data_IF_975585765096
#
_entry.id   IF_975585765096
#
_cell.length_a   1.000
_cell.length_b   1.000
_cell.length_c   1.000
_cell.angle_alpha   90.00
_cell.angle_beta   90.00
_cell.angle_gamma   90.00
#
_symmetry.space_group_name_H-M   'P 1'
#
loop_
_entity.id
_entity.type
_entity.pdbx_description
1 polymer ?
#
# COMPACT_ATOMS: atom_id res chain seq x y z
N UNK A 1 34.14 -2.36 29.72
CA UNK A 1 33.32 -1.11 28.61
C UNK A 1 32.50 -0.89 29.12
N UNK A 2 32.50 0.47 28.72
CA UNK A 2 30.97 0.91 29.49
C UNK A 2 30.25 1.68 28.39
N UNK A 3 28.98 1.33 28.76
CA UNK A 3 28.03 1.19 27.48
C UNK A 3 26.94 2.29 27.49
N UNK A 4 26.72 2.85 26.48
CA UNK A 4 25.66 3.65 26.77
C UNK A 4 24.79 3.55 25.94
N UNK A 5 23.60 3.73 26.39
CA UNK A 5 22.13 3.34 25.68
C UNK A 5 21.38 4.07 25.46
N UNK A 6 20.96 4.62 24.13
CA UNK A 6 19.89 5.34 23.81
C UNK A 6 18.79 4.81 23.18
N UNK A 7 17.67 5.12 23.68
CA UNK A 7 16.05 4.51 23.18
C UNK A 7 15.51 5.79 22.27
N UNK A 8 14.98 5.36 21.55
CA UNK A 8 13.79 6.32 20.25
C UNK A 8 12.43 5.73 20.69
N UNK A 9 11.23 5.69 21.25
CA UNK A 9 9.83 5.81 20.77
C UNK A 9 9.31 6.17 20.15
N UNK A 10 8.64 5.67 18.96
CA UNK A 10 8.26 6.46 17.68
C UNK A 10 7.01 5.41 17.25
N UNK A 11 5.71 6.46 16.78
CA UNK A 11 4.95 5.35 16.23
C UNK A 11 4.53 5.77 14.51
N UNK A 12 4.90 4.60 14.09
CA UNK A 12 5.52 4.69 12.68
C UNK A 12 4.19 4.62 11.88
N UNK A 13 4.16 5.57 10.77
CA UNK A 13 3.31 5.84 9.76
C UNK A 13 3.49 5.24 8.80
N UNK A 14 2.30 5.06 7.66
CA UNK A 14 2.76 4.38 6.62
C UNK A 14 3.75 4.92 5.45
N UNK A 15 3.94 6.11 5.34
CA UNK A 15 4.96 6.98 4.45
C UNK A 15 5.95 6.71 5.12
N UNK A 16 6.22 6.28 6.58
CA UNK A 16 8.09 5.62 6.94
C UNK A 16 8.30 4.57 6.62
N UNK A 17 7.40 3.49 5.92
CA UNK A 17 7.95 2.03 5.15
C UNK A 17 8.90 2.66 3.95
N UNK A 18 10.36 2.04 4.35
CA UNK A 18 11.15 2.09 3.45
C UNK A 18 12.13 2.95 3.92
N UNK A 19 12.19 3.96 4.36
CA UNK A 19 12.74 5.36 5.51
C UNK A 19 14.03 4.18 5.96
N UNK A 20 14.89 5.04 6.32
CA UNK A 20 16.26 4.72 6.81
C UNK A 20 16.26 4.88 8.27
N UNK A 21 16.36 3.93 9.23
CA UNK A 21 16.96 4.39 10.88
C UNK A 21 18.30 4.51 10.68
N UNK A 22 18.85 5.60 11.06
CA UNK A 22 20.76 6.03 11.37
C UNK A 22 20.50 6.10 12.94
N UNK A 23 21.59 5.28 13.35
CA UNK A 23 22.68 5.66 14.31
C UNK A 23 23.93 5.51 14.02
N UNK A 24 24.25 7.20 14.50
CA UNK A 24 25.49 7.96 14.75
C UNK A 24 26.42 8.22 15.98
N UNK A 25 27.35 7.45 16.12
CA UNK A 25 28.48 7.65 16.79
C UNK A 25 29.56 8.31 16.86
N UNK A 26 29.87 9.44 17.74
CA UNK A 26 30.49 10.57 17.10
C UNK A 26 31.42 11.19 18.57
N UNK A 27 32.67 10.83 18.22
CA UNK A 27 33.87 10.84 19.28
C UNK A 27 34.60 12.06 18.99
N UNK A 28 35.51 12.87 19.66
CA UNK A 28 36.63 13.72 19.58
C UNK A 28 37.92 13.02 19.06
N UNK A 29 38.15 11.51 19.26
CA UNK A 29 38.98 11.07 18.82
C UNK A 29 38.92 10.51 17.07
N UNK A 30 37.72 10.20 16.76
CA UNK A 30 37.46 9.88 15.98
C UNK A 30 37.37 11.03 14.61
N UNK A 31 38.16 10.97 13.46
CA UNK A 31 38.45 11.53 12.42
C UNK A 31 37.46 11.99 11.51
N UNK A 32 35.95 10.98 12.34
CA UNK A 32 34.45 11.38 10.84
C UNK A 32 33.70 9.96 12.31
N UNK A 33 32.41 10.53 12.02
CA UNK A 33 31.37 9.59 13.27
C UNK A 33 31.14 8.37 12.29
N UNK A 34 31.37 7.27 13.20
CA UNK A 34 30.51 5.98 13.00
C UNK A 34 29.44 6.04 12.36
N UNK A 35 28.30 5.41 11.11
CA UNK A 35 26.95 5.59 10.86
C UNK A 35 26.68 3.90 10.83
N UNK A 36 25.80 3.85 11.69
CA UNK A 36 24.85 2.37 10.96
C UNK A 36 24.00 2.76 10.87
N UNK A 37 23.19 2.07 9.69
CA UNK A 37 21.82 2.46 9.11
C UNK A 37 20.97 1.14 8.78
N UNK A 38 19.96 0.81 9.24
CA UNK A 38 18.95 -0.19 9.42
C UNK A 38 17.44 0.20 8.78
N UNK A 39 16.91 -0.42 7.69
CA UNK A 39 15.95 -0.21 7.04
C UNK A 39 14.55 -0.03 7.94
N UNK A 40 13.47 0.77 7.89
CA UNK A 40 12.57 0.53 8.45
C UNK A 40 11.23 -0.47 7.41
N UNK A 41 10.45 -1.32 7.81
CA UNK A 41 9.55 -1.75 7.19
C UNK A 41 8.19 -1.67 8.18
N UNK A 42 7.25 -0.92 7.80
CA UNK A 42 5.99 -0.74 8.39
C UNK A 42 4.81 -1.52 7.63
N UNK A 43 4.63 -2.22 8.70
CA UNK A 43 3.26 -3.30 7.81
C UNK A 43 1.60 -2.23 8.19
N UNK A 44 0.93 -2.36 7.02
CA UNK A 44 -0.43 -1.70 6.83
C UNK A 44 -1.19 -2.25 5.64
N UNK A 45 -2.87 -1.84 6.06
CA UNK A 45 -3.61 -2.75 5.49
C UNK A 45 -3.96 -1.47 3.99
N UNK A 46 -4.45 -2.10 2.94
CA UNK A 46 -5.16 -1.66 1.77
C UNK A 46 -5.33 -0.14 2.04
N UNK A 47 -5.00 1.02 1.94
CA UNK A 47 -6.13 2.26 2.78
C UNK A 47 -7.68 2.09 1.23
N UNK A 48 -8.59 1.98 1.80
CA UNK A 48 -9.57 1.92 0.57
C UNK A 48 -9.76 3.58 0.25
N UNK A 49 -9.80 3.82 -0.89
CA UNK A 49 -9.76 5.21 -1.54
C UNK A 49 -11.39 4.89 -1.72
N UNK A 50 -12.49 5.56 -1.23
CA UNK A 50 -13.54 5.88 -1.79
C UNK A 50 -13.92 6.98 -2.95
N UNK A 51 -13.65 5.89 -3.90
CA UNK A 51 -13.54 6.10 -4.79
C UNK A 51 -15.28 6.21 -5.62
N UNK A 52 -15.65 7.77 -5.80
CA UNK A 52 -16.95 8.43 -6.21
C UNK A 52 -17.24 8.63 -7.66
N UNK A 53 -17.80 7.73 -8.89
CA UNK A 53 -17.44 7.81 -9.93
C UNK A 53 -19.30 9.06 -9.96
N UNK A 54 -18.72 9.91 -9.64
CA UNK A 54 -20.02 11.30 -9.78
C UNK A 54 -20.10 11.61 -11.28
N UNK A 55 -19.86 10.89 -12.34
CA UNK A 55 -20.19 11.27 -13.73
C UNK A 55 -21.24 10.28 -13.92
N UNK A 56 -22.25 11.07 -15.04
CA UNK A 56 -23.56 10.67 -15.32
C UNK A 56 -22.86 9.34 -17.03
N UNK A 57 -22.74 8.06 -16.45
CA UNK A 57 -22.17 7.67 -17.83
C UNK A 57 -22.82 7.74 -18.97
N UNK A 58 -22.25 8.45 -19.79
CA UNK A 58 -23.21 8.41 -21.36
C UNK A 58 -23.97 6.61 -21.99
N UNK A 59 -25.04 6.54 -22.15
CA UNK A 59 -25.75 5.59 -22.86
C UNK A 59 -24.73 5.10 -24.20
N UNK A 60 -24.04 3.73 -23.80
CA UNK A 60 -23.37 3.26 -25.11
C UNK A 60 -21.58 4.09 -25.21
N UNK A 61 -21.19 4.74 -24.20
CA UNK A 61 -20.05 4.83 -23.76
C UNK A 61 -19.49 3.87 -22.89
N UNK A 62 -17.59 3.66 -23.47
CA UNK A 62 -17.06 2.88 -22.81
C UNK A 62 -16.28 4.03 -21.35
N UNK A 63 -16.13 3.08 -20.39
CA UNK A 63 -15.38 4.11 -18.94
C UNK A 63 -14.59 3.27 -18.47
N UNK A 64 -13.77 3.98 -18.15
CA UNK A 64 -12.26 2.85 -16.88
C UNK A 64 -12.27 3.23 -15.43
N UNK A 65 -12.05 2.19 -14.62
CA UNK A 65 -12.29 2.69 -13.43
C UNK A 65 -11.03 2.06 -12.84
N UNK A 66 -10.09 3.08 -12.06
CA UNK A 66 -9.25 3.14 -11.40
C UNK A 66 -9.10 2.92 -10.13
N UNK A 67 -8.34 1.89 -9.41
CA UNK A 67 -8.59 1.85 -8.21
C UNK A 67 -6.56 2.21 -7.75
N UNK A 68 -6.44 3.35 -6.90
CA UNK A 68 -5.09 3.24 -6.63
C UNK A 68 -5.19 3.23 -4.96
N UNK A 69 -4.15 1.83 -4.61
CA UNK A 69 -3.86 1.88 -3.17
C UNK A 69 -2.70 1.64 -2.81
N UNK A 70 -2.07 2.30 -1.42
CA UNK A 70 -0.94 1.52 -1.24
C UNK A 70 -1.19 0.40 0.13
N UNK A 71 -0.18 -0.87 0.04
CA UNK A 71 -0.57 -1.46 1.34
C UNK A 71 1.45 -2.15 1.32
N UNK A 72 1.55 -2.84 2.57
CA UNK A 72 2.56 -3.27 3.04
C UNK A 72 2.67 -4.91 3.84
N UNK A 73 2.61 -5.86 3.53
CA UNK A 73 3.05 -6.23 2.12
C UNK A 73 1.80 -5.81 0.98
N UNK A 74 2.48 -5.96 -0.02
CA UNK A 74 1.50 -5.90 -1.38
C UNK A 74 0.21 -7.19 -1.18
N UNK A 75 -1.34 -6.91 -1.22
CA UNK A 75 -1.98 -8.58 -1.47
C UNK A 75 -1.68 -8.98 -2.99
N UNK A 76 -1.93 -10.28 -2.10
CA UNK A 76 -1.56 -11.35 -2.90
C UNK A 76 -3.15 -11.53 -4.14
N UNK A 77 -4.07 -10.67 -3.88
CA UNK A 77 -5.42 -11.42 -4.79
C UNK A 77 -5.86 -9.69 -4.41
N UNK A 78 -6.56 -9.02 -5.93
CA UNK A 78 -7.20 -7.89 -6.38
C UNK A 78 -8.50 -8.13 -6.88
N UNK A 79 -9.34 -8.09 -6.31
CA UNK A 79 -10.72 -8.50 -7.08
C UNK A 79 -11.70 -7.25 -6.90
N UNK A 80 -12.62 -7.72 -7.76
CA UNK A 80 -13.59 -5.85 -8.18
C UNK A 80 -15.02 -6.72 -8.24
N UNK A 81 -15.79 -6.14 -7.40
CA UNK A 81 -16.82 -7.12 -7.34
C UNK A 81 -18.05 -5.91 -7.20
N UNK A 82 -19.44 -5.61 -8.16
CA UNK A 82 -20.26 -5.25 -8.31
C UNK A 82 -21.40 -5.33 -7.60
N UNK A 83 -22.42 -4.26 -7.15
CA UNK A 83 -23.43 -4.19 -5.85
C UNK A 83 -23.28 -3.98 -4.85
N UNK A 84 -24.37 -3.96 -4.23
CA UNK A 84 -24.54 -3.71 -2.85
C UNK A 84 -23.92 -4.74 -1.87
N UNK A 85 -24.52 -6.30 -2.55
CA UNK A 85 -23.98 -7.55 -1.96
C UNK A 85 -24.01 -8.75 -3.19
N UNK A 86 -23.74 -9.67 -2.62
CA UNK A 86 -23.63 -11.31 -3.30
C UNK A 86 -24.74 -11.35 -4.42
N UNK A 87 -25.72 -10.44 -4.37
CA UNK A 87 -27.31 -10.84 -4.92
C UNK A 87 -28.00 -10.20 -5.77
N UNK A 88 -27.05 -8.55 -5.86
CA UNK A 88 -27.84 -7.92 -7.35
C UNK A 88 -26.94 -7.93 -8.25
N UNK A 89 -25.92 -9.21 -9.22
CA UNK A 89 -25.71 -8.61 -10.47
C UNK A 89 -26.10 -7.97 -11.70
N UNK A 90 -25.22 -7.01 -11.95
CA UNK A 90 -25.80 -6.68 -13.52
C UNK A 90 -25.72 -7.09 -14.91
N UNK A 91 -26.45 -7.45 -15.61
CA UNK A 91 -26.34 -7.97 -17.18
C UNK A 91 -24.92 -8.02 -18.28
N UNK A 92 -24.04 -6.89 -17.82
CA UNK A 92 -22.97 -6.73 -18.05
C UNK A 92 -21.68 -6.30 -17.66
N UNK A 93 -20.51 -7.22 -17.76
CA UNK A 93 -19.32 -6.71 -17.07
C UNK A 93 -18.09 -7.04 -18.24
N UNK A 94 -17.74 -5.65 -18.59
CA UNK A 94 -16.35 -6.19 -19.65
C UNK A 94 -15.34 -5.43 -18.66
N UNK A 95 -14.07 -6.44 -18.08
CA UNK A 95 -13.20 -5.88 -17.97
C UNK A 95 -12.02 -6.10 -18.68
N UNK A 96 -10.88 -4.72 -18.72
CA UNK A 96 -9.92 -4.57 -19.89
C UNK A 96 -8.56 -5.51 -19.29
N UNK A 97 -8.40 -6.50 -20.42
CA UNK A 97 -7.05 -7.18 -19.88
C UNK A 97 -5.90 -6.48 -20.30
N UNK A 98 -4.85 -7.00 -19.33
CA UNK A 98 -3.56 -6.91 -20.22
C UNK A 98 -2.55 -7.35 -19.36
N UNK A 99 -2.50 -7.38 -17.38
CA UNK A 99 -1.48 -8.40 -16.62
C UNK A 99 -2.33 -8.70 -15.55
N UNK A 100 -3.91 -9.41 -15.29
CA UNK A 100 -4.40 -9.84 -14.16
C UNK A 100 -4.57 -11.06 -14.49
N UNK A 101 -4.48 -12.40 -13.68
CA UNK A 101 -5.06 -13.55 -13.56
C UNK A 101 -6.56 -13.09 -13.34
N UNK A 102 -7.90 -13.26 -14.00
CA UNK A 102 -9.01 -12.79 -13.20
C UNK A 102 -9.44 -13.98 -13.42
N UNK A 103 -9.54 -14.75 -12.06
CA UNK A 103 -10.60 -16.17 -11.82
C UNK A 103 -12.14 -15.64 -11.41
N UNK A 104 -12.77 -16.09 -12.25
CA UNK A 104 -14.46 -16.38 -12.62
C UNK A 104 -15.07 -17.23 -11.38
N UNK A 105 -15.13 -17.06 -10.40
CA UNK A 105 -15.45 -18.55 -9.22
C UNK A 105 -17.02 -18.77 -9.44
N UNK A 106 -17.93 -19.39 -10.05
CA UNK A 106 -19.02 -19.80 -9.95
C UNK A 106 -19.29 -21.24 -8.66
N UNK A 107 -19.79 -20.14 -7.87
CA UNK A 107 -20.44 -21.65 -6.53
C UNK A 107 -21.75 -21.79 -6.65
#
# INVERSE_FOLDING_TARGET
>A
SIVTLSTLHHVLKEVENGQMLDCVVSHHTLAEPEITTVPITVFFSPAEQKFHIFKQIPLHSDYEVRLNFSSNPQPNIIEWFYGANFFVMPNLIQIPSDNGKITTSLI
#
